data_IF_089408337914
#
_entry.id   IF_089408337914
#
_cell.length_a   1.000
_cell.length_b   1.000
_cell.length_c   1.000
_cell.angle_alpha   90.00
_cell.angle_beta   90.00
_cell.angle_gamma   90.00
#
_symmetry.space_group_name_H-M   'P 1'
#
loop_
_entity.id
_entity.type
_entity.pdbx_description
1 polymer ?
#
# COMPACT_ATOMS: atom_id res chain seq x y z
N UNK A 1 4.01 31.34 -13.82
CA UNK A 1 2.80 30.83 -13.04
C UNK A 1 3.58 29.67 -12.14
N UNK A 2 3.99 29.81 -11.47
CA UNK A 2 4.10 28.73 -10.34
C UNK A 2 3.47 27.02 -10.26
N UNK A 3 4.38 26.30 -10.59
CA UNK A 3 3.59 25.18 -10.91
C UNK A 3 4.09 24.70 -9.32
N UNK A 4 2.86 25.15 -8.08
CA UNK A 4 2.81 24.30 -7.07
C UNK A 4 2.86 23.07 -7.42
N UNK A 5 3.84 22.08 -6.96
CA UNK A 5 3.20 20.53 -7.22
C UNK A 5 2.49 20.64 -5.73
N UNK A 6 1.47 19.73 -5.53
CA UNK A 6 0.61 19.93 -4.17
C UNK A 6 1.42 19.08 -3.06
N UNK A 7 1.92 19.74 -1.96
CA UNK A 7 2.63 18.85 -1.09
C UNK A 7 1.72 17.66 -0.60
N UNK A 8 1.57 16.38 -1.66
CA UNK A 8 0.69 15.22 -1.29
C UNK A 8 1.98 14.84 -0.30
N UNK A 9 1.50 14.55 0.57
CA UNK A 9 1.89 14.17 2.11
C UNK A 9 2.75 12.48 1.50
N UNK A 10 3.94 12.59 0.56
CA UNK A 10 4.61 11.50 -0.33
C UNK A 10 4.81 10.20 0.96
N UNK A 11 4.65 10.50 2.33
CA UNK A 11 5.27 9.88 3.19
C UNK A 11 3.72 8.73 3.60
N UNK A 12 2.16 8.90 3.26
CA UNK A 12 0.99 7.98 3.80
C UNK A 12 1.68 7.05 3.01
N UNK A 13 1.78 5.41 3.86
CA UNK A 13 1.74 4.08 2.66
C UNK A 13 0.29 4.40 2.25
N UNK A 14 -0.18 4.43 1.03
CA UNK A 14 -1.20 3.84 -0.26
C UNK A 14 -1.57 2.53 -0.48
N UNK A 15 -2.69 1.83 -0.26
CA UNK A 15 -2.83 0.28 -0.89
C UNK A 15 -2.68 0.88 -2.25
N UNK A 16 -2.16 -0.02 -3.15
CA UNK A 16 -1.97 0.10 -4.46
C UNK A 16 -3.08 -0.60 -4.89
N UNK A 17 -4.15 -1.72 -4.42
CA UNK A 17 -4.97 -1.87 -5.40
C UNK A 17 -6.26 -2.00 -4.68
N UNK A 18 -6.77 -0.94 -4.27
CA UNK A 18 -7.47 0.20 -3.82
C UNK A 18 -7.83 1.32 -3.45
N UNK A 19 -5.86 2.35 -3.83
CA UNK A 19 -5.53 3.20 -3.32
C UNK A 19 -6.62 4.22 -2.55
N UNK A 20 -6.75 3.23 -1.08
CA UNK A 20 -6.89 3.83 0.04
C UNK A 20 -5.56 4.20 1.04
N UNK A 21 -5.87 5.43 1.14
CA UNK A 21 -4.41 5.96 2.29
C UNK A 21 -4.72 5.73 3.82
N UNK A 22 -3.44 5.23 4.01
CA UNK A 22 -3.10 4.98 4.97
C UNK A 22 -2.19 6.02 5.99
N UNK A 23 -2.42 5.76 7.38
CA UNK A 23 -1.70 6.98 8.54
C UNK A 23 -0.55 6.04 8.63
N UNK A 24 -0.11 4.53 8.85
CA UNK A 24 0.93 3.52 9.06
C UNK A 24 0.89 2.61 8.03
N UNK A 25 2.44 1.83 7.91
CA UNK A 25 2.49 0.71 7.16
C UNK A 25 1.89 -0.31 7.68
N UNK A 26 1.35 -0.43 9.42
CA UNK A 26 0.74 -1.22 9.74
C UNK A 26 -0.84 -1.55 9.36
N UNK A 27 -1.14 -0.14 9.30
CA UNK A 27 -2.44 -0.09 8.99
C UNK A 27 -2.77 -0.64 7.59
N UNK A 28 -1.82 -0.12 6.94
CA UNK A 28 -1.85 -0.46 5.26
C UNK A 28 -1.32 -1.71 5.00
N UNK A 29 -0.74 -2.31 5.80
CA UNK A 29 -0.30 -4.35 5.93
C UNK A 29 -1.74 -4.61 6.33
N UNK A 30 -2.01 -4.52 7.60
CA UNK A 30 -3.43 -4.95 8.00
C UNK A 30 -4.53 -4.91 7.03
N UNK A 31 -5.12 -4.09 6.55
CA UNK A 31 -5.82 -3.65 5.20
C UNK A 31 -5.20 -4.73 3.84
N UNK A 32 -3.85 -4.60 3.58
CA UNK A 32 -3.72 -5.56 2.64
C UNK A 32 -3.93 -6.71 2.96
N UNK A 33 -3.81 -7.32 4.21
CA UNK A 33 -4.09 -8.69 4.59
C UNK A 33 -5.30 -9.25 4.82
N UNK A 34 -6.32 -8.44 5.15
CA UNK A 34 -7.80 -8.14 5.30
C UNK A 34 -8.72 -8.30 4.16
N UNK A 35 -8.61 -7.33 3.60
CA UNK A 35 -9.08 -6.78 2.30
C UNK A 35 -8.74 -7.29 1.11
N UNK A 36 -7.48 -7.22 0.98
CA UNK A 36 -6.79 -8.07 -0.42
C UNK A 36 -6.20 -9.07 0.14
N UNK A 37 -6.71 -10.35 1.24
CA UNK A 37 -5.82 -11.58 2.16
C UNK A 37 -5.69 -11.84 0.38
N UNK A 38 -6.82 -12.44 -0.53
CA UNK A 38 -6.62 -13.72 -1.45
C UNK A 38 -5.66 -13.11 -2.68
N UNK A 39 -4.75 -11.96 -2.80
CA UNK A 39 -3.89 -11.49 -3.11
C UNK A 39 -2.58 -11.74 -2.50
N UNK A 40 -2.76 -11.28 -1.45
CA UNK A 40 -1.33 -11.98 -0.57
C UNK A 40 -1.37 -12.85 -0.32
N UNK A 41 -1.96 -13.79 -0.30
CA UNK A 41 -2.05 -15.07 0.00
C UNK A 41 -1.63 -16.23 -0.61
N UNK A 42 -1.38 -15.68 -1.79
CA UNK A 42 -1.03 -16.12 -3.61
C UNK A 42 0.43 -15.94 -3.60
N UNK A 43 0.88 -14.70 -3.41
CA UNK A 43 2.64 -14.03 -3.14
C UNK A 43 3.54 -14.16 -2.04
N UNK A 44 2.95 -15.02 -0.75
CA UNK A 44 3.64 -15.56 0.39
C UNK A 44 4.23 -16.43 -0.04
N UNK A 45 3.56 -17.53 -1.18
CA UNK A 45 3.74 -18.95 -1.50
C UNK A 45 5.10 -18.37 -2.53
N UNK A 46 5.53 -17.38 -2.96
CA UNK A 46 6.45 -16.97 -3.94
C UNK A 46 7.41 -16.02 -3.70
N UNK A 47 8.10 -15.61 -2.58
CA UNK A 47 8.89 -14.80 -1.81
C UNK A 47 10.24 -16.04 -1.43
N UNK A 48 10.33 -16.85 -1.31
CA UNK A 48 11.29 -17.67 -0.61
C UNK A 48 12.46 -18.20 -2.17
N UNK A 49 12.97 -17.80 -3.59
CA UNK A 49 13.46 -18.32 -4.40
C UNK A 49 13.69 -16.83 -5.16
N UNK A 50 15.03 -16.43 -4.41
CA UNK A 50 16.09 -15.18 -5.84
C UNK A 50 16.66 -14.99 -4.64
#
# INVERSE_FOLDING_TARGET
MQLVLPLIDEHKPKCYLCHELFEDMDSLKKHQESKHKDFFDKYEKTDTEI
#
